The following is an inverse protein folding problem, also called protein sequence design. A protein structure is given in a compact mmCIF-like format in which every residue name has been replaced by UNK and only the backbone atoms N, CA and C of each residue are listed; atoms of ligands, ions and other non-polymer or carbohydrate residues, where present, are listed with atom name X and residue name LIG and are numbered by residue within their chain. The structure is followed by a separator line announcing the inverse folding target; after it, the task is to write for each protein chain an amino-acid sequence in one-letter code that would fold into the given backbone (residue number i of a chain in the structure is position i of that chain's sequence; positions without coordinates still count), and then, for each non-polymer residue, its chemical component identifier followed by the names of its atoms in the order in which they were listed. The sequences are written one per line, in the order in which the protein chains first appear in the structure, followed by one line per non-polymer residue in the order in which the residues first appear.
data_IF_990575012247
#
_entry.id   IF_990575012247
#
_cell.length_a   1.000
_cell.length_b   1.000
_cell.length_c   1.000
_cell.angle_alpha   90.00
_cell.angle_beta   90.00
_cell.angle_gamma   90.00
#
_symmetry.space_group_name_H-M   'P 1'
#
loop_
_entity.id
_entity.type
_entity.pdbx_description
1 polymer ?
#
# COMPACT_ATOMS: atom_id res chain seq x y z
N UNK A 1 108.86 3.64 -4.73
CA UNK A 1 107.77 3.56 -3.98
C UNK A 1 106.48 3.77 -5.13
N UNK A 2 106.59 2.90 -6.14
CA UNK A 2 105.92 2.60 -7.58
C UNK A 2 105.30 1.84 -7.53
N UNK A 3 105.02 0.75 -6.66
CA UNK A 3 104.38 -0.79 -6.66
C UNK A 3 102.48 -0.21 -6.65
N UNK A 4 102.37 0.38 -5.80
CA UNK A 4 101.09 0.72 -5.02
C UNK A 4 100.07 1.26 -5.70
N UNK A 5 100.66 2.03 -6.83
CA UNK A 5 99.44 2.91 -7.54
C UNK A 5 98.81 2.25 -8.52
N UNK A 6 99.55 0.60 -8.78
CA UNK A 6 98.55 0.20 -9.84
C UNK A 6 97.46 -0.79 -9.18
N UNK A 7 98.00 -1.07 -7.75
CA UNK A 7 96.99 -1.98 -7.18
C UNK A 7 95.32 -0.78 -6.75
N UNK A 8 95.78 0.01 -6.53
CA UNK A 8 94.94 1.13 -5.73
C UNK A 8 93.99 1.38 -6.82
N UNK A 9 94.54 1.49 -7.97
CA UNK A 9 93.69 1.92 -9.47
C UNK A 9 92.69 0.58 -9.90
N UNK A 10 93.11 -0.50 -9.75
CA UNK A 10 92.70 -1.82 -9.76
C UNK A 10 91.25 -1.82 -8.37
N UNK A 11 91.63 -1.43 -7.33
CA UNK A 11 90.34 -1.32 -6.22
C UNK A 11 89.62 -0.30 -6.90
N UNK A 12 89.99 0.73 -7.42
CA UNK A 12 89.11 2.10 -7.51
C UNK A 12 88.25 1.03 -8.73
N UNK A 13 88.85 0.59 -10.04
CA UNK A 13 88.13 -0.25 -10.98
C UNK A 13 86.99 -0.73 -10.93
N UNK A 14 87.50 -1.88 -9.95
CA UNK A 14 86.54 -2.94 -9.36
C UNK A 14 85.39 -2.03 -8.28
N UNK A 15 85.57 -1.34 -7.55
CA UNK A 15 84.67 -0.48 -6.55
C UNK A 15 83.91 0.22 -7.86
N UNK A 16 84.25 0.96 -8.87
CA UNK A 16 83.56 1.15 -9.77
C UNK A 16 82.88 0.55 -10.77
N UNK A 17 83.15 -0.69 -11.41
CA UNK A 17 82.47 -2.11 -11.98
C UNK A 17 80.77 -2.26 -10.58
N UNK A 18 81.49 -2.71 -9.69
CA UNK A 18 80.61 -3.17 -8.49
C UNK A 18 79.49 -1.62 -8.46
N UNK A 19 79.92 -0.58 -8.54
CA UNK A 19 78.73 0.45 -8.41
C UNK A 19 77.79 0.25 -9.34
N UNK A 20 78.43 0.06 -10.78
CA UNK A 20 77.68 0.37 -12.25
C UNK A 20 76.91 -0.91 -11.52
N UNK A 21 77.33 -2.33 -11.37
CA UNK A 21 76.46 -3.83 -11.42
C UNK A 21 75.40 -3.46 -10.59
N UNK A 22 75.48 -2.89 -9.12
CA UNK A 22 74.61 -2.50 -7.97
C UNK A 22 73.10 -1.70 -8.47
N UNK A 23 74.20 -0.51 -9.90
CA UNK A 23 73.30 0.51 -10.55
C UNK A 23 72.10 -0.23 -11.68
N UNK A 24 72.63 -0.98 -12.28
CA UNK A 24 71.88 -1.76 -13.43
C UNK A 24 71.23 -2.55 -12.93
N UNK A 25 70.99 -3.00 -11.48
CA UNK A 25 70.11 -4.04 -10.92
C UNK A 25 69.10 -3.38 -10.67
N UNK A 26 68.73 -2.25 -10.86
CA UNK A 26 67.63 -1.54 -10.34
C UNK A 26 66.80 -0.72 -11.55
N UNK A 27 66.03 -1.81 -12.55
CA UNK A 27 65.23 -1.68 -13.16
C UNK A 27 63.98 -1.37 -12.44
N UNK A 28 63.16 -0.82 -11.89
CA UNK A 28 62.18 -0.40 -11.03
C UNK A 28 61.21 -0.74 -12.07
N UNK A 29 60.51 -2.50 -12.48
CA UNK A 29 59.35 -2.83 -13.42
C UNK A 29 57.81 -1.81 -12.87
N UNK A 30 57.66 -0.54 -13.22
CA UNK A 30 56.76 -0.13 -12.97
C UNK A 30 55.44 -1.15 -13.08
N UNK A 31 55.06 -1.43 -11.63
CA UNK A 31 53.88 -2.38 -11.56
C UNK A 31 52.52 -2.28 -12.64
N UNK A 32 52.57 -3.43 -13.57
CA UNK A 32 51.35 -3.27 -14.47
C UNK A 32 50.03 -2.87 -13.88
N UNK A 33 49.90 -1.33 -14.56
CA UNK A 33 48.62 -0.68 -14.23
C UNK A 33 47.48 -1.62 -14.78
N UNK A 34 46.27 -1.60 -13.74
CA UNK A 34 45.23 -1.94 -13.53
C UNK A 34 43.89 -1.66 -14.03
N UNK A 35 43.35 -1.39 -15.25
CA UNK A 35 42.22 -0.28 -15.69
C UNK A 35 40.94 -1.08 -15.04
N UNK A 36 39.98 0.30 -14.14
CA UNK A 36 39.09 0.12 -12.69
C UNK A 36 38.18 -0.68 -13.46
N UNK A 37 37.80 -0.45 -15.27
CA UNK A 37 36.66 -1.14 -15.93
C UNK A 37 36.97 -2.58 -16.03
N UNK A 38 38.39 -3.40 -15.94
CA UNK A 38 38.58 -4.44 -15.51
C UNK A 38 38.24 -5.12 -14.49
N UNK A 39 38.15 -4.58 -13.21
CA UNK A 39 37.83 -4.80 -11.85
C UNK A 39 36.51 -5.02 -11.80
N UNK A 40 35.58 -6.28 -10.72
CA UNK A 40 34.23 -6.40 -10.71
C UNK A 40 33.93 -5.32 -9.54
N UNK A 41 32.63 -4.75 -9.90
CA UNK A 41 32.04 -3.40 -9.73
C UNK A 41 30.31 -3.51 -8.92
N UNK A 42 30.44 -3.64 -8.04
CA UNK A 42 29.19 -3.72 -7.15
C UNK A 42 28.45 -2.31 -6.53
N UNK A 43 27.41 -2.56 -7.09
CA UNK A 43 26.62 -1.19 -6.15
C UNK A 43 25.50 -2.20 -5.20
N UNK A 44 25.39 -1.70 -3.79
CA UNK A 44 24.97 -2.00 -2.67
C UNK A 44 23.03 -2.06 -3.05
N UNK A 45 23.01 -0.88 -4.38
CA UNK A 45 21.41 -1.11 -4.87
C UNK A 45 21.46 -0.35 -6.39
N UNK A 46 20.99 -1.26 -7.11
CA UNK A 46 20.87 -0.77 -9.01
C UNK A 46 19.51 -0.01 -8.42
N UNK A 47 18.35 0.15 -8.38
CA UNK A 47 17.09 0.29 -7.78
C UNK A 47 16.46 0.75 -6.48
N UNK A 48 16.60 1.48 -6.25
CA UNK A 48 16.27 2.27 -4.85
C UNK A 48 14.75 3.16 -5.31
N UNK A 49 13.78 3.28 -3.63
CA UNK A 49 12.78 4.39 -4.04
C UNK A 49 13.34 5.48 -3.51
N UNK A 50 12.30 6.30 -4.04
CA UNK A 50 11.69 8.09 -3.67
C UNK A 50 11.71 8.22 -1.97
N UNK A 51 12.41 8.35 -1.17
CA UNK A 51 12.57 8.81 0.23
C UNK A 51 13.10 10.10 0.74
N UNK A 52 12.36 10.98 0.26
CA UNK A 52 13.12 12.22 0.46
C UNK A 52 14.19 12.86 1.01
N UNK A 53 15.37 11.78 0.83
CA UNK A 53 16.59 11.98 1.08
C UNK A 53 17.44 11.53 -0.33
N UNK A 54 18.81 12.11 -0.43
CA UNK A 54 20.18 12.35 -0.99
C UNK A 54 20.38 10.38 -0.81
N UNK A 55 20.35 10.10 -2.08
CA UNK A 55 21.05 8.27 -1.99
C UNK A 55 21.80 7.85 -2.91
N UNK A 56 23.10 7.88 -2.49
CA UNK A 56 24.35 7.08 -2.94
C UNK A 56 24.52 5.54 -2.32
N UNK A 57 24.12 4.59 -3.10
CA UNK A 57 24.30 3.49 -2.89
C UNK A 57 25.82 3.02 -2.77
N UNK A 58 26.41 1.98 -1.70
CA UNK A 58 27.46 2.08 -1.50
C UNK A 58 28.11 1.23 -2.71
N UNK A 59 29.41 1.56 -3.55
CA UNK A 59 30.02 0.86 -4.74
C UNK A 59 31.20 -0.12 -3.37
N UNK A 60 31.26 -1.07 -4.03
CA UNK A 60 32.34 -2.51 -3.60
C UNK A 60 33.16 -2.55 -4.85
N UNK A 61 34.20 -2.39 -5.05
CA UNK A 61 35.52 -2.74 -6.50
C UNK A 61 36.28 -3.90 -5.67
N UNK A 62 36.22 -4.85 -6.21
CA UNK A 62 37.42 -6.14 -6.05
C UNK A 62 38.24 -6.53 -7.65
N UNK A 63 39.24 -7.09 -7.23
CA UNK A 63 39.94 -7.28 -8.17
C UNK A 63 40.96 -8.43 -8.09
N UNK A 64 40.86 -9.43 -8.90
CA UNK A 64 41.48 -11.27 -7.89
C UNK A 64 40.94 -11.41 -7.03
N UNK A 65 39.99 -11.52 -6.19
CA UNK A 65 39.52 -11.87 -5.08
C UNK A 65 39.37 -10.37 -3.95
N UNK A 66 40.40 -9.69 -4.10
CA UNK A 66 40.96 -8.62 -3.09
C UNK A 66 39.79 -7.37 -3.29
N UNK A 67 39.58 -7.07 -2.37
CA UNK A 67 38.41 -5.83 -2.00
C UNK A 67 39.79 -4.68 -1.79
N UNK A 68 39.23 -3.83 -2.94
CA UNK A 68 39.94 -2.47 -3.24
C UNK A 68 39.20 -1.27 -1.99
N UNK A 69 40.10 -0.80 -1.62
CA UNK A 69 39.94 0.62 -0.79
C UNK A 69 39.34 1.30 -1.75
N UNK A 70 38.65 2.19 -1.07
CA UNK A 70 38.47 3.78 -1.70
C UNK A 70 38.89 5.10 -1.25
N UNK A 71 39.38 5.62 -1.57
CA UNK A 71 40.09 6.97 -1.02
C UNK A 71 42.06 6.73 -1.87
N UNK A 72 42.11 5.79 -1.41
CA UNK A 72 43.59 4.54 -1.86
C UNK A 72 43.58 4.12 -3.22
N UNK A 73 42.94 3.62 -3.80
CA UNK A 73 42.51 2.08 -4.94
C UNK A 73 41.95 2.95 -5.88
N UNK A 74 41.24 3.67 -5.50
CA UNK A 74 39.80 4.72 -6.30
C UNK A 74 38.83 5.59 -5.36
N UNK A 75 38.37 7.13 -6.48
CA UNK A 75 37.43 7.51 -6.02
C UNK A 75 36.19 7.34 -6.56
N UNK A 76 35.07 7.36 -5.45
CA UNK A 76 33.93 7.34 -6.06
C UNK A 76 33.06 9.21 -6.14
N UNK A 77 32.48 9.22 -7.33
CA UNK A 77 31.97 10.60 -7.89
C UNK A 77 30.31 10.07 -8.44
N UNK A 78 29.68 10.89 -7.78
CA UNK A 78 27.98 10.41 -7.70
C UNK A 78 28.21 11.97 -8.74
N UNK A 79 26.44 11.69 -9.85
CA UNK A 79 26.06 12.65 -10.45
C UNK A 79 25.41 13.60 -9.35
N UNK A 80 25.09 15.01 -9.61
CA UNK A 80 24.39 15.97 -8.89
C UNK A 80 22.95 15.03 -8.54
N UNK A 81 22.64 15.64 -7.47
CA UNK A 81 20.90 15.72 -7.21
C UNK A 81 20.26 14.18 -7.20
N UNK A 82 21.23 13.55 -6.52
CA UNK A 82 20.62 12.04 -6.21
C UNK A 82 19.57 11.82 -5.29
N UNK A 83 18.23 12.53 -5.64
CA UNK A 83 17.48 12.70 -5.02
C UNK A 83 16.10 12.23 -5.23
N UNK A 84 15.61 12.98 -6.68
CA UNK A 84 14.44 12.88 -7.39
C UNK A 84 14.47 11.57 -8.08
N UNK A 85 13.44 10.84 -8.62
CA UNK A 85 13.15 10.19 -9.43
C UNK A 85 14.39 10.36 -10.80
N UNK A 86 14.99 9.29 -11.14
CA UNK A 86 15.60 9.58 -12.27
C UNK A 86 17.04 8.42 -12.16
N UNK A 87 17.58 8.41 -13.17
CA UNK A 87 18.41 7.64 -13.54
C UNK A 87 20.08 8.59 -13.11
N UNK A 88 20.91 8.06 -11.93
CA UNK A 88 22.03 8.61 -11.86
C UNK A 88 23.04 7.78 -12.01
N UNK A 89 24.17 8.34 -12.09
CA UNK A 89 25.37 7.96 -12.61
C UNK A 89 26.62 7.91 -11.44
N UNK A 90 27.42 6.32 -11.11
CA UNK A 90 27.90 6.24 -10.15
C UNK A 90 30.01 6.32 -10.82
N UNK A 91 30.54 7.55 -11.03
CA UNK A 91 31.85 7.21 -12.03
C UNK A 91 32.88 6.30 -10.54
N UNK A 92 33.82 6.15 -11.00
CA UNK A 92 34.62 4.59 -9.86
C UNK A 92 36.10 5.39 -11.01
N UNK A 93 37.04 6.04 -10.41
CA UNK A 93 37.86 6.90 -11.06
C UNK A 93 39.37 5.97 -10.36
N UNK A 94 40.28 5.45 -10.71
CA UNK A 94 41.04 4.25 -10.64
C UNK A 94 42.18 5.25 -9.88
N UNK A 95 42.74 4.72 -9.13
CA UNK A 95 44.40 5.62 -8.23
C UNK A 95 45.25 4.88 -8.35
N UNK A 96 46.54 5.27 -8.29
CA UNK A 96 47.88 4.35 -7.97
C UNK A 96 47.88 3.59 -9.13
N UNK A 97 48.11 2.59 -8.81
CA UNK A 97 47.74 1.12 -9.64
C UNK A 97 47.29 0.69 -10.40
N UNK A 98 45.84 1.22 -10.08
CA UNK A 98 44.91 1.07 -10.46
C UNK A 98 44.28 2.43 -11.06
N UNK A 99 43.83 2.39 -12.79
CA UNK A 99 43.90 3.41 -13.52
C UNK A 99 42.29 3.73 -14.19
N UNK A 100 42.21 4.51 -15.04
CA UNK A 100 41.14 4.58 -16.42
C UNK A 100 39.60 4.89 -15.47
N UNK A 101 38.60 5.32 -15.92
CA UNK A 101 36.90 5.29 -15.19
C UNK A 101 36.31 4.31 -15.44
N UNK A 102 35.35 3.44 -14.79
CA UNK A 102 34.24 3.36 -14.93
C UNK A 102 33.04 3.94 -14.83
N UNK A 103 31.99 3.65 -15.32
CA UNK A 103 30.53 4.26 -14.81
C UNK A 103 29.27 2.88 -14.53
N UNK A 104 28.94 3.08 -13.54
CA UNK A 104 27.83 2.05 -13.16
C UNK A 104 26.59 2.89 -13.09
N UNK A 105 25.20 2.58 -13.23
CA UNK A 105 24.29 3.46 -13.07
C UNK A 105 23.28 3.30 -11.95
N UNK A 106 22.43 3.55 -11.55
CA UNK A 106 21.29 3.43 -10.53
C UNK A 106 20.31 4.27 -10.93
N UNK A 107 19.03 3.63 -10.54
CA UNK A 107 17.94 4.46 -10.37
C UNK A 107 17.02 4.98 -9.55
N UNK A 108 16.35 6.06 -8.93
CA UNK A 108 15.71 5.87 -8.02
C UNK A 108 13.81 5.97 -8.68
N UNK A 109 13.26 4.92 -8.03
CA UNK A 109 12.14 4.88 -8.82
C UNK A 109 10.96 5.52 -7.58
N UNK A 110 9.83 5.85 -8.38
CA UNK A 110 8.60 6.36 -7.47
C UNK A 110 8.55 6.08 -5.78
N UNK A 111 7.80 6.45 -5.65
CA UNK A 111 7.04 5.96 -3.94
C UNK A 111 6.07 4.59 -4.72
N UNK A 112 6.26 3.89 -3.65
CA UNK A 112 5.44 2.52 -4.19
C UNK A 112 4.25 2.95 -4.01
N UNK A 113 3.34 2.17 -4.38
CA UNK A 113 1.75 2.59 -4.65
C UNK A 113 1.34 1.36 -3.42
N UNK A 114 0.15 1.93 -3.17
CA UNK A 114 -0.63 1.23 -1.87
C UNK A 114 -2.16 1.20 -2.15
N UNK A 115 -2.90 -0.31 -2.50
CA UNK A 115 -4.08 0.22 -2.73
C UNK A 115 -4.80 -0.03 -1.11
N UNK A 116 -5.58 0.70 -1.00
CA UNK A 116 -6.36 0.81 0.38
C UNK A 116 -7.62 0.28 0.14
N UNK A 117 -8.65 -0.01 -0.71
CA UNK A 117 -9.66 -0.74 -0.69
C UNK A 117 -9.85 -0.84 -2.03
N UNK A 118 -10.82 -1.91 -2.38
CA UNK A 118 -11.39 -2.14 -3.42
C UNK A 118 -12.93 -2.13 -2.82
N UNK A 119 -13.79 -1.76 -3.52
CA UNK A 119 -15.00 -1.52 -4.04
C UNK A 119 -15.85 -2.23 -5.41
N UNK A 120 -16.78 -2.84 -5.26
CA UNK A 120 -17.32 -3.50 -6.08
C UNK A 120 -18.74 -3.66 -6.48
N UNK A 121 -19.03 -4.06 -7.85
CA UNK A 121 -20.78 -4.25 -8.02
C UNK A 121 -20.35 -5.17 -9.33
N UNK A 122 -21.96 -5.57 -9.88
CA UNK A 122 -21.58 -6.13 -10.87
C UNK A 122 -21.53 -6.28 -11.80
N UNK A 123 -20.75 -4.72 -12.66
CA UNK A 123 -19.93 -4.87 -13.38
C UNK A 123 -18.61 -3.78 -13.81
N UNK A 124 -18.70 -2.96 -12.55
CA UNK A 124 -17.52 -2.13 -11.99
C UNK A 124 -16.72 -2.57 -10.64
N UNK A 125 -15.79 -2.12 -10.50
CA UNK A 125 -14.81 -1.82 -9.40
C UNK A 125 -14.15 -0.87 -9.20
N UNK A 126 -14.34 -0.14 -8.07
CA UNK A 126 -13.53 1.09 -7.71
C UNK A 126 -12.22 1.12 -7.03
N UNK A 127 -11.43 0.80 -6.93
CA UNK A 127 -10.18 1.08 -6.84
C UNK A 127 -9.29 2.21 -5.95
N UNK A 128 -9.99 2.46 -4.51
CA UNK A 128 -8.73 3.33 -3.64
C UNK A 128 -7.49 3.12 -3.80
N UNK A 129 -6.71 4.04 -3.87
CA UNK A 129 -5.09 3.95 -3.45
C UNK A 129 -4.78 5.67 -2.26
N UNK A 130 -3.59 4.99 -2.05
CA UNK A 130 -3.12 5.95 -1.22
C UNK A 130 -2.56 6.93 -1.85
N UNK A 131 -2.65 8.33 -1.92
CA UNK A 131 -2.96 9.52 -2.69
C UNK A 131 -0.69 9.32 -2.64
N UNK A 132 -0.34 9.66 -3.74
CA UNK A 132 0.98 10.03 -3.90
C UNK A 132 1.34 11.25 -4.26
N UNK A 133 1.47 12.37 -3.35
CA UNK A 133 2.09 13.98 -4.51
C UNK A 133 3.27 14.18 -4.67
N UNK A 134 4.30 13.46 -4.51
CA UNK A 134 5.93 14.33 -4.36
C UNK A 134 6.39 12.42 -5.56
N UNK A 135 6.87 13.06 -6.48
CA UNK A 135 7.72 12.04 -7.13
C UNK A 135 6.95 11.42 -8.12
N UNK A 136 5.36 11.63 -8.22
CA UNK A 136 4.61 10.69 -9.21
C UNK A 136 4.10 11.34 -9.89
N UNK A 137 3.81 11.11 -11.28
CA UNK A 137 2.92 11.70 -12.65
C UNK A 137 1.65 11.00 -12.47
N UNK A 138 1.39 9.61 -12.22
CA UNK A 138 0.58 9.04 -11.67
C UNK A 138 0.39 7.56 -12.06
N UNK A 139 -0.87 7.01 -11.85
CA UNK A 139 -0.59 5.29 -11.86
C UNK A 139 -1.03 4.47 -12.70
N UNK A 140 -0.56 2.81 -12.98
CA UNK A 140 -1.07 1.86 -13.35
C UNK A 140 -1.12 1.09 -12.52
N UNK A 141 -2.64 0.55 -12.82
CA UNK A 141 -3.32 -0.36 -12.45
C UNK A 141 -3.24 -1.87 -13.33
N UNK A 142 -3.13 -2.98 -12.90
CA UNK A 142 -3.61 -4.38 -13.83
C UNK A 142 -4.10 -4.86 -13.22
N UNK A 143 -5.06 -6.09 -13.68
CA UNK A 143 -6.05 -6.47 -13.33
C UNK A 143 -6.33 -7.78 -14.25
N UNK A 144 -6.63 -9.23 -13.45
CA UNK A 144 -7.05 -10.37 -14.41
C UNK A 144 -8.16 -11.05 -13.09
N UNK A 145 -8.42 -12.23 -13.82
CA UNK A 145 -9.30 -12.77 -13.11
C UNK A 145 -8.35 -14.29 -12.12
N UNK A 146 -7.04 -14.08 -13.22
CA UNK A 146 -6.33 -15.28 -12.57
C UNK A 146 -5.21 -14.70 -11.80
N UNK A 147 -5.25 -15.21 -10.19
CA UNK A 147 -4.56 -14.49 -8.74
C UNK A 147 -3.32 -14.09 -9.08
N UNK A 148 -2.41 -14.61 -9.96
CA UNK A 148 -0.81 -14.71 -10.51
C UNK A 148 -1.02 -13.25 -11.30
N UNK A 149 -1.73 -12.76 -11.86
CA UNK A 149 -2.01 -11.50 -12.64
C UNK A 149 -1.52 -12.01 -14.10
N UNK A 150 -1.26 -13.32 -14.72
CA UNK A 150 -1.38 -14.03 -16.00
C UNK A 150 -1.85 -12.98 -16.76
N UNK A 151 -1.32 -12.55 -18.08
CA UNK A 151 -2.08 -12.04 -19.15
C UNK A 151 -3.88 -10.46 -18.53
N UNK A 152 -2.67 -10.12 -17.44
CA UNK A 152 -3.22 -8.94 -16.79
C UNK A 152 -3.84 -8.00 -18.04
N UNK A 153 -5.05 -7.14 -17.47
CA UNK A 153 -5.26 -6.00 -18.32
C UNK A 153 -4.74 -4.94 -17.62
N UNK A 154 -4.18 -3.92 -18.33
CA UNK A 154 -3.56 -2.62 -17.40
C UNK A 154 -4.15 -1.38 -18.07
N UNK A 155 -4.94 -0.73 -17.02
CA UNK A 155 -5.14 0.51 -17.13
C UNK A 155 -4.17 2.04 -16.90
N UNK A 156 -3.61 3.06 -17.23
CA UNK A 156 -3.02 4.04 -17.06
C UNK A 156 -3.56 5.23 -16.45
N UNK A 157 -3.49 6.07 -15.07
CA UNK A 157 -4.38 7.08 -14.79
C UNK A 157 -3.58 8.57 -15.09
N UNK A 158 -3.28 9.37 -15.68
CA UNK A 158 -2.43 10.68 -15.12
C UNK A 158 -3.23 10.81 -14.53
N UNK A 159 -2.18 11.83 -13.73
CA UNK A 159 -2.23 12.50 -12.44
C UNK A 159 -2.22 11.93 -11.22
N UNK A 160 -1.81 12.57 -10.46
CA UNK A 160 -1.56 12.37 -8.87
C UNK A 160 -2.54 12.77 -7.61
N UNK A 161 -3.64 13.86 -8.36
CA UNK A 161 -4.51 13.69 -7.50
C UNK A 161 -5.85 13.28 -7.03
N UNK A 162 -6.30 12.20 -7.66
CA UNK A 162 -7.30 11.63 -7.90
C UNK A 162 -6.46 10.72 -7.31
N UNK A 163 -7.32 9.95 -5.84
CA UNK A 163 -7.13 8.78 -4.99
C UNK A 163 -7.81 7.03 -5.41
N UNK A 164 -8.34 7.32 -6.83
CA UNK A 164 -9.29 6.12 -7.14
C UNK A 164 -8.89 5.81 -8.47
N UNK A 165 -9.33 4.63 -8.88
CA UNK A 165 -9.36 3.83 -10.31
C UNK A 165 -10.52 3.62 -10.40
N UNK A 166 -11.71 3.94 -11.39
CA UNK A 166 -12.25 2.70 -11.59
C UNK A 166 -11.87 1.92 -12.84
N UNK A 167 -12.72 0.28 -12.83
CA UNK A 167 -12.62 -0.35 -13.56
C UNK A 167 -14.35 -0.70 -14.00
N UNK A 168 -14.59 -1.08 -15.43
CA UNK A 168 -15.83 -0.68 -16.46
C UNK A 168 -15.42 -2.04 -16.81
N UNK A 169 -16.94 -2.37 -17.12
CA UNK A 169 -16.69 -4.19 -17.92
C UNK A 169 -16.23 -5.34 -17.39
N UNK A 170 -16.31 -5.42 -16.29
CA UNK A 170 -16.27 -6.48 -15.58
C UNK A 170 -17.16 -7.51 -15.62
N UNK A 171 -17.32 -8.64 -15.95
CA UNK A 171 -18.02 -10.14 -15.75
C UNK A 171 -18.53 -9.72 -14.01
N UNK A 172 -20.29 -10.07 -14.26
CA UNK A 172 -20.58 -10.95 -12.87
C UNK A 172 -20.26 -12.01 -11.98
N UNK A 173 -20.60 -11.79 -10.76
CA UNK A 173 -20.02 -12.91 -10.18
C UNK A 173 -18.52 -13.11 -10.58
N UNK A 174 -17.76 -12.53 -10.97
CA UNK A 174 -16.39 -12.58 -11.22
C UNK A 174 -15.07 -12.20 -10.39
N UNK A 175 -14.38 -13.36 -9.39
CA UNK A 175 -13.38 -12.71 -9.10
C UNK A 175 -11.87 -11.83 -9.99
N UNK A 176 -11.56 -11.19 -9.56
CA UNK A 176 -10.72 -10.16 -10.08
C UNK A 176 -9.43 -10.07 -9.01
N UNK A 177 -7.80 -10.49 -9.30
CA UNK A 177 -7.07 -10.21 -8.57
C UNK A 177 -6.33 -8.86 -9.34
N UNK A 178 -5.97 -7.67 -8.52
CA UNK A 178 -5.18 -6.72 -9.29
C UNK A 178 -4.12 -5.71 -8.47
N UNK A 179 -2.67 -5.59 -8.81
CA UNK A 179 -1.85 -4.71 -8.18
C UNK A 179 -1.85 -3.42 -9.44
N UNK A 180 -1.70 -1.92 -8.49
CA UNK A 180 -1.18 -0.59 -8.73
C UNK A 180 0.32 -0.60 -8.36
N UNK A 181 0.94 0.44 -9.04
CA UNK A 181 2.02 0.89 -9.12
C UNK A 181 2.15 2.74 -9.53
N UNK A 182 2.57 3.16 -8.83
CA UNK A 182 2.71 4.91 -9.73
C UNK A 182 3.85 4.96 -10.40
N UNK A 183 3.97 6.08 -11.22
CA UNK A 183 4.98 5.92 -12.36
C UNK A 183 5.34 8.05 -12.65
N UNK A 184 6.33 7.89 -12.84
CA UNK A 184 7.22 9.09 -12.77
C UNK A 184 7.76 9.39 -14.53
N UNK A 185 7.01 10.67 -14.92
CA UNK A 185 7.79 10.78 -16.40
C UNK A 185 8.57 11.88 -16.52
N UNK A 186 10.11 11.31 -16.46
CA UNK A 186 11.07 12.66 -16.36
C UNK A 186 11.54 12.50 -17.75
N UNK A 187 11.60 13.89 -18.50
CA UNK A 187 11.97 14.06 -19.74
C UNK A 187 11.89 13.31 -20.29
N UNK A 188 10.29 12.78 -20.33
CA UNK A 188 9.95 12.05 -21.86
C UNK A 188 9.66 10.65 -21.32
N UNK A 189 10.84 9.84 -20.38
CA UNK A 189 11.35 8.81 -20.14
C UNK A 189 10.00 8.10 -18.54
N UNK A 190 9.04 7.33 -18.59
CA UNK A 190 8.48 6.41 -17.57
C UNK A 190 9.36 5.84 -16.60
N UNK A 191 9.58 5.95 -14.81
CA UNK A 191 10.03 5.23 -14.19
C UNK A 191 8.49 4.85 -13.61
N UNK A 192 9.04 3.78 -13.23
CA UNK A 192 7.59 3.09 -12.35
C UNK A 192 8.24 2.32 -10.86
N UNK A 193 7.34 2.28 -9.92
CA UNK A 193 7.61 1.74 -8.46
C UNK A 193 7.24 -0.08 -9.10
N UNK A 194 8.08 -0.44 -7.86
CA UNK A 194 7.36 -1.77 -8.03
C UNK A 194 5.94 -2.09 -7.65
N UNK A 195 5.15 -3.06 -8.33
CA UNK A 195 3.69 -3.07 -8.33
C UNK A 195 3.63 -3.49 -6.36
N UNK A 196 2.68 -2.87 -6.13
CA UNK A 196 1.78 -3.05 -4.65
C UNK A 196 1.71 -4.22 -4.38
N UNK A 197 1.19 -4.78 -3.16
CA UNK A 197 0.59 -6.17 -2.99
C UNK A 197 -0.65 -6.47 -3.70
N UNK A 198 -1.20 -7.95 -4.12
CA UNK A 198 -2.29 -7.99 -4.71
C UNK A 198 -3.29 -7.84 -3.92
N UNK A 199 -4.28 -6.96 -4.50
CA UNK A 199 -5.49 -7.01 -4.00
C UNK A 199 -6.57 -7.57 -4.66
N UNK A 200 -7.84 -8.20 -3.93
CA UNK A 200 -8.78 -8.64 -5.51
C UNK A 200 -10.10 -8.07 -4.82
N UNK A 201 -11.31 -8.19 -5.58
CA UNK A 201 -12.80 -8.37 -5.25
C UNK A 201 -13.53 -9.57 -6.07
N UNK A 202 -14.76 -9.43 -6.10
CA UNK A 202 -15.67 -10.29 -6.72
C UNK A 202 -16.96 -9.38 -6.68
N UNK A 203 -17.78 -9.43 -8.36
CA UNK A 203 -18.37 -8.93 -8.50
C UNK A 203 -19.49 -9.20 -8.45
N UNK A 204 -20.14 -8.64 -8.18
CA UNK A 204 -21.83 -8.84 -7.98
C UNK A 204 -22.51 -9.84 -9.00
N UNK A 205 -23.74 -10.66 -8.43
CA UNK A 205 -23.96 -11.57 -9.73
C UNK A 205 -25.02 -10.80 -10.47
N UNK A 206 -25.84 -10.96 -11.74
CA UNK A 206 -27.04 -10.43 -12.11
C UNK A 206 -28.32 -11.04 -11.17
N UNK A 207 -29.18 -10.22 -10.94
CA UNK A 207 -30.39 -10.43 -10.60
C UNK A 207 -31.49 -10.24 -11.78
N UNK A 208 -32.32 -11.78 -12.38
CA UNK A 208 -33.13 -11.26 -13.20
C UNK A 208 -34.79 -11.30 -12.64
N UNK A 209 -35.10 -10.06 -12.63
CA UNK A 209 -36.20 -10.28 -12.03
C UNK A 209 -37.97 -9.91 -13.09
N UNK A 210 -38.31 -11.13 -13.17
CA UNK A 210 -39.41 -10.89 -14.14
C UNK A 210 -40.31 -11.42 -12.76
N UNK A 211 -41.11 -10.51 -12.43
CA UNK A 211 -42.12 -10.45 -11.11
C UNK A 211 -43.68 -10.42 -12.35
N UNK A 212 -44.32 -11.74 -12.26
CA UNK A 212 -45.64 -11.85 -12.15
C UNK A 212 -45.92 -11.95 -11.53
N UNK A 213 -47.03 -10.55 -11.33
CA UNK A 213 -48.23 -10.48 -9.83
C UNK A 213 -49.16 -11.22 -9.51
N UNK A 214 -48.97 -12.42 -8.52
CA UNK A 214 -50.01 -12.91 -8.03
C UNK A 214 -50.48 -12.91 -6.71
N UNK A 215 -51.88 -12.43 -6.76
CA UNK A 215 -52.06 -11.21 -5.34
C UNK A 215 -53.31 -12.68 -4.12
N UNK A 216 -52.75 -12.25 -3.16
CA UNK A 216 -53.02 -13.60 -2.28
C UNK A 216 -54.42 -13.01 -1.62
N UNK A 217 -54.89 -14.41 -1.29
CA UNK A 217 -56.47 -13.89 -0.76
C UNK A 217 -56.11 -14.26 0.52
N UNK A 218 -56.73 -13.85 1.96
CA UNK A 218 -56.83 -14.68 3.00
C UNK A 218 -57.51 -15.24 3.64
N UNK A 219 -57.31 -16.44 4.55
CA UNK A 219 -57.61 -17.11 5.39
C UNK A 219 -56.62 -17.57 6.52
N UNK A 220 -57.48 -18.09 7.70
CA UNK A 220 -56.82 -17.46 9.14
C UNK A 220 -56.11 -18.62 9.74
N UNK A 221 -55.35 -18.31 10.51
CA UNK A 221 -54.40 -18.93 11.61
C UNK A 221 -54.91 -20.07 12.92
N UNK A 222 -54.30 -20.71 12.92
CA UNK A 222 -54.56 -21.44 14.37
C UNK A 222 -53.04 -21.73 15.29
N UNK A 223 -53.09 -21.79 16.64
CA UNK A 223 -52.06 -21.95 17.41
C UNK A 223 -51.24 -22.67 17.56
N UNK A 224 -49.88 -22.56 18.49
CA UNK A 224 -48.76 -23.19 18.91
C UNK A 224 -49.00 -24.73 19.86
N UNK A 225 -48.00 -25.73 20.04
CA UNK A 225 -46.87 -26.26 19.91
C UNK A 225 -46.55 -27.58 20.44
N UNK A 226 -45.26 -28.31 20.53
CA UNK A 226 -43.90 -28.08 19.95
C UNK A 226 -43.42 -29.21 19.60
N UNK A 227 -41.77 -28.93 19.12
CA UNK A 227 -40.55 -29.09 18.56
C UNK A 227 -40.23 -30.28 19.37
N UNK A 228 -39.23 -31.39 18.83
CA UNK A 228 -37.92 -31.45 18.80
C UNK A 228 -37.51 -32.72 17.35
N UNK A 229 -36.69 -32.36 16.47
CA UNK A 229 -35.20 -32.71 16.16
C UNK A 229 -34.92 -32.12 14.62
N UNK A 230 -33.69 -31.81 15.01
CA UNK A 230 -33.27 -31.04 13.59
C UNK A 230 -32.50 -32.17 11.94
N UNK A 231 -33.41 -31.20 11.03
CA UNK A 231 -33.11 -31.57 9.80
C UNK A 231 -32.34 -31.10 8.40
N UNK A 232 -31.44 -30.84 8.34
CA UNK A 232 -30.41 -30.09 7.52
C UNK A 232 -31.07 -28.37 7.24
N UNK A 233 -30.74 -27.34 7.29
CA UNK A 233 -30.75 -25.89 6.62
C UNK A 233 -30.30 -26.34 5.62
N UNK A 234 -31.75 -25.84 4.45
CA UNK A 234 -30.95 -25.64 3.15
C UNK A 234 -30.44 -24.61 2.86
N UNK A 235 -29.36 -23.86 2.32
CA UNK A 235 -28.85 -22.29 2.46
C UNK A 235 -30.26 -21.31 1.46
N UNK A 236 -31.66 -21.01 2.75
CA UNK A 236 -32.27 -19.92 2.08
C UNK A 236 -31.77 -18.71 1.12
N UNK A 237 -31.89 -18.32 -0.27
CA UNK A 237 -32.08 -17.41 -0.87
C UNK A 237 -32.75 -15.83 -0.21
N UNK A 238 -31.57 -15.16 0.47
CA UNK A 238 -32.16 -14.08 0.52
C UNK A 238 -33.38 -13.10 0.49
N UNK A 239 -34.35 -13.11 0.79
CA UNK A 239 -35.07 -11.96 0.01
C UNK A 239 -34.86 -10.33 -0.03
N UNK A 240 -35.72 -9.55 -1.04
CA UNK A 240 -35.50 -8.42 -1.30
C UNK A 240 -35.74 -7.62 -0.18
N UNK A 241 -34.79 -6.94 1.00
CA UNK A 241 -34.88 -6.31 2.33
C UNK A 241 -35.56 -4.92 2.39
N UNK A 242 -36.16 -4.60 1.41
CA UNK A 242 -36.98 -3.19 1.45
C UNK A 242 -38.54 -2.61 1.99
N UNK A 243 -38.65 -4.08 2.61
CA UNK A 243 -40.39 -3.85 2.55
C UNK A 243 -40.19 -3.36 4.34
N UNK A 244 -41.13 -2.05 4.60
CA UNK A 244 -41.45 -1.79 6.18
C UNK A 244 -42.40 -2.81 6.85
N UNK A 245 -42.51 -2.82 8.04
CA UNK A 245 -43.29 -3.74 8.86
C UNK A 245 -43.91 -2.21 9.79
N UNK A 246 -45.05 -2.84 10.28
CA UNK A 246 -46.07 -2.16 11.01
C UNK A 246 -45.63 -2.71 12.33
N UNK A 247 -44.63 -3.82 12.52
CA UNK A 247 -44.68 -4.32 14.19
C UNK A 247 -43.55 -3.14 15.02
N UNK A 248 -43.68 -2.75 15.98
CA UNK A 248 -43.03 -1.73 16.78
C UNK A 248 -41.40 -2.57 17.16
N UNK A 249 -40.34 -1.79 17.13
CA UNK A 249 -39.13 -2.21 17.31
C UNK A 249 -38.96 -3.17 18.73
N UNK A 250 -38.26 -3.98 18.89
CA UNK A 250 -38.15 -4.94 19.78
C UNK A 250 -36.88 -4.24 20.84
N UNK A 251 -35.87 -3.60 20.54
CA UNK A 251 -35.25 -3.24 21.02
C UNK A 251 -35.01 -1.68 20.88
N UNK A 252 -33.55 -1.19 22.21
CA UNK A 252 -33.73 0.15 22.30
C UNK A 252 -32.47 0.85 21.36
N UNK A 253 -32.58 1.69 20.81
CA UNK A 253 -31.17 2.81 19.96
C UNK A 253 -31.10 3.89 20.37
N UNK A 254 -29.79 4.65 20.90
CA UNK A 254 -29.61 5.51 20.97
C UNK A 254 -28.16 5.91 20.40
N UNK A 255 -27.34 7.04 20.45
CA UNK A 255 -25.93 7.18 19.58
C UNK A 255 -25.88 8.33 20.09
N UNK A 256 -24.31 8.29 20.52
CA UNK A 256 -23.58 9.47 21.33
C UNK A 256 -22.33 9.56 20.79
N UNK A 257 -21.81 10.90 20.44
CA UNK A 257 -20.73 11.62 19.90
C UNK A 257 -19.59 11.10 21.34
N UNK A 258 -18.49 10.22 20.73
CA UNK A 258 -18.12 9.95 22.33
C UNK A 258 -16.38 10.82 22.66
N UNK A 259 -16.38 12.13 22.11
CA UNK A 259 -15.69 13.16 23.10
C UNK A 259 -16.10 13.38 24.07
N UNK A 260 -15.36 13.36 25.06
CA UNK A 260 -15.59 14.02 26.44
C UNK A 260 -16.24 15.56 26.75
N UNK A 261 -16.48 16.38 25.50
CA UNK A 261 -16.65 17.23 25.88
C UNK A 261 -17.63 17.57 24.64
N UNK A 262 -19.25 18.11 24.81
CA UNK A 262 -19.86 18.27 23.46
C UNK A 262 -19.71 18.06 22.14
N UNK A 263 -19.69 16.89 21.69
CA UNK A 263 -19.20 16.09 20.37
C UNK A 263 -19.28 17.13 19.16
N UNK A 264 -18.12 18.21 18.82
CA UNK A 264 -17.63 18.86 17.38
C UNK A 264 -17.68 17.67 16.34
N UNK A 265 -18.81 17.41 15.76
CA UNK A 265 -18.79 16.12 14.69
C UNK A 265 -18.21 17.44 13.62
N UNK A 266 -17.34 17.06 13.10
CA UNK A 266 -16.57 18.12 11.80
C UNK A 266 -16.61 17.08 10.26
N UNK A 267 -16.48 18.27 9.24
CA UNK A 267 -15.80 17.27 8.00
C UNK A 267 -15.19 16.88 8.08
N UNK A 268 -14.82 15.95 6.71
CA UNK A 268 -13.08 15.27 6.45
C UNK A 268 -12.66 14.39 7.61
N UNK A 269 -13.52 14.15 8.76
CA UNK A 269 -12.90 13.31 9.61
C UNK A 269 -13.56 12.10 9.94
N UNK A 270 -12.53 10.94 10.39
CA UNK A 270 -13.33 9.65 11.16
C UNK A 270 -13.24 10.19 12.44
N UNK A 271 -15.05 10.08 12.73
CA UNK A 271 -15.78 10.07 14.29
C UNK A 271 -16.13 8.91 14.71
N UNK A 272 -15.92 8.55 16.11
CA UNK A 272 -16.84 7.52 16.54
C UNK A 272 -18.16 7.68 16.98
N UNK A 273 -18.74 6.96 16.66
CA UNK A 273 -20.22 7.11 17.36
C UNK A 273 -20.66 5.95 18.26
N UNK A 274 -20.90 5.81 19.59
CA UNK A 274 -21.08 4.77 20.58
C UNK A 274 -22.74 4.73 20.32
N UNK A 275 -23.41 3.79 20.36
CA UNK A 275 -24.90 3.09 19.87
C UNK A 275 -24.80 2.30 21.26
N UNK A 276 -25.63 2.94 22.07
CA UNK A 276 -26.47 2.32 22.72
C UNK A 276 -27.68 1.78 22.66
N UNK A 277 -27.80 -0.03 22.91
CA UNK A 277 -28.62 -0.97 22.35
C UNK A 277 -28.55 -2.06 23.70
N UNK A 278 -30.07 -2.74 23.42
CA UNK A 278 -29.57 -4.10 24.45
C UNK A 278 -29.96 -4.52 23.23
N UNK A 279 -29.98 -4.90 21.80
CA UNK A 279 -29.95 -5.73 20.73
C UNK A 279 -28.37 -6.33 20.85
N UNK A 280 -28.65 -7.65 20.98
CA UNK A 280 -27.27 -8.18 21.16
C UNK A 280 -26.71 -9.10 19.90
N UNK A 281 -27.44 -8.98 18.38
CA UNK A 281 -27.14 -9.25 17.24
C UNK A 281 -26.48 -8.29 16.34
N UNK A 282 -25.36 -7.83 16.23
CA UNK A 282 -24.79 -6.83 15.14
C UNK A 282 -26.01 -6.67 13.59
N UNK A 283 -26.05 -7.97 12.90
CA UNK A 283 -26.58 -8.12 12.11
C UNK A 283 -27.73 -7.88 11.91
N UNK A 284 -28.46 -7.72 12.94
CA UNK A 284 -30.14 -7.40 12.85
C UNK A 284 -30.56 -5.92 13.09
N UNK A 285 -29.26 -4.82 13.10
CA UNK A 285 -30.02 -3.88 12.29
C UNK A 285 -28.61 -3.00 11.82
N UNK A 286 -29.62 -1.99 11.45
CA UNK A 286 -28.58 -0.80 10.65
C UNK A 286 -28.64 0.21 10.86
N UNK A 287 -27.81 1.90 10.53
CA UNK A 287 -27.77 3.00 10.29
C UNK A 287 -27.78 3.27 9.07
N UNK A 288 -29.33 4.24 8.66
CA UNK A 288 -29.41 4.68 7.58
C UNK A 288 -28.66 6.27 7.25
N UNK A 289 -28.19 6.51 6.28
CA UNK A 289 -27.29 8.59 6.26
C UNK A 289 -28.13 8.36 5.41
N UNK A 290 -28.95 9.40 5.25
CA UNK A 290 -29.43 10.36 3.69
C UNK A 290 -30.05 9.17 3.21
N UNK A 291 -30.69 8.12 3.35
CA UNK A 291 -31.01 7.16 2.65
C UNK A 291 -30.13 6.14 2.37
N UNK A 292 -28.28 5.63 2.47
CA UNK A 292 -27.39 4.91 2.64
C UNK A 292 -27.45 4.12 3.82
N UNK A 293 -27.50 2.55 3.57
CA UNK A 293 -27.65 1.91 4.67
C UNK A 293 -26.49 1.01 4.85
N UNK A 294 -26.27 1.41 6.78
CA UNK A 294 -25.01 1.23 7.15
C UNK A 294 -24.44 -0.55 6.78
N UNK A 295 -25.22 -1.10 6.44
CA UNK A 295 -25.16 -2.88 6.31
C UNK A 295 -24.45 -3.11 4.72
N UNK A 296 -24.55 -1.78 3.90
CA UNK A 296 -23.67 -1.74 2.59
C UNK A 296 -22.64 -1.26 3.03
N UNK A 297 -21.87 -0.37 4.14
CA UNK A 297 -20.79 0.02 4.41
C UNK A 297 -20.48 -0.87 5.48
N UNK A 298 -19.82 -1.93 4.66
CA UNK A 298 -19.41 -2.93 5.78
C UNK A 298 -17.63 -2.87 5.88
N UNK A 299 -17.52 -1.98 6.14
CA UNK A 299 -15.84 -1.21 5.82
C UNK A 299 -14.85 -1.35 7.00
N UNK A 300 -14.72 -2.49 8.09
CA UNK A 300 -13.38 -1.99 8.91
C UNK A 300 -12.82 -1.43 8.12
N UNK A 301 -12.50 0.04 8.16
CA UNK A 301 -10.55 0.95 8.33
C UNK A 301 -10.19 -0.07 9.73
N UNK A 302 -9.18 -0.73 8.95
CA UNK A 302 -7.84 -0.47 9.71
C UNK A 302 -7.52 0.53 10.43
N UNK A 303 -8.12 1.51 11.14
CA UNK A 303 -7.67 2.75 12.00
C UNK A 303 -6.81 2.05 12.94
N UNK A 304 -5.68 3.12 13.20
CA UNK A 304 -4.82 3.43 13.95
C UNK A 304 -6.08 3.80 14.84
N UNK A 305 -5.79 2.70 16.21
CA UNK A 305 -6.38 3.02 17.62
C UNK A 305 -6.18 4.35 17.44
N UNK A 306 -7.33 5.48 18.05
CA UNK A 306 -7.47 6.67 18.42
C UNK A 306 -8.09 6.70 20.05
N UNK A 307 -8.77 6.34 20.45
CA UNK A 307 -8.99 5.59 22.35
C UNK A 307 -8.47 4.21 22.79
N UNK A 308 -7.35 4.31 23.23
CA UNK A 308 -6.98 3.21 24.05
C UNK A 308 -7.84 2.64 25.10
N UNK A 309 -8.44 3.62 25.35
CA UNK A 309 -9.22 3.37 26.92
C UNK A 309 -10.40 2.51 27.08
N UNK A 310 -10.98 3.08 25.86
CA UNK A 310 -12.61 2.22 25.86
C UNK A 310 -12.64 0.50 25.43
N UNK A 311 -12.29 -0.70 26.59
CA UNK A 311 -12.53 -1.90 26.37
C UNK A 311 -13.62 -2.81 25.64
N UNK A 312 -13.06 -3.52 24.67
CA UNK A 312 -13.80 -4.45 23.58
C UNK A 312 -14.26 -5.37 24.51
N UNK A 313 -15.48 -5.96 23.84
CA UNK A 313 -15.95 -6.98 24.63
C UNK A 313 -15.54 -8.51 23.53
N UNK A 314 -15.83 -8.15 22.30
CA UNK A 314 -15.19 -9.39 21.48
C UNK A 314 -14.16 -8.68 20.23
N UNK A 315 -13.16 -9.73 20.15
CA UNK A 315 -12.26 -9.49 18.93
C UNK A 315 -12.61 -9.94 17.92
N UNK A 316 -13.26 -10.73 17.56
CA UNK A 316 -14.56 -10.97 16.44
C UNK A 316 -15.61 -10.95 15.79
N UNK A 317 -15.33 -9.95 14.93
CA UNK A 317 -16.30 -9.30 13.93
C UNK A 317 -15.76 -9.41 12.79
N UNK A 318 -15.61 -10.64 12.11
CA UNK A 318 -15.56 -10.74 10.41
C UNK A 318 -16.88 -10.36 9.24
N UNK A 319 -17.58 -9.64 10.34
CA UNK A 319 -19.54 -9.76 9.34
C UNK A 319 -19.66 -8.19 9.41
N UNK A 320 -19.17 -7.48 10.44
CA UNK A 320 -19.53 -6.16 10.65
C UNK A 320 -19.01 -4.94 10.48
N UNK A 321 -19.03 -3.81 10.66
CA UNK A 321 -18.81 -2.60 11.07
C UNK A 321 -18.62 -1.89 11.95
N UNK A 322 -19.27 -2.65 13.03
CA UNK A 322 -19.66 -2.16 14.59
C UNK A 322 -18.67 -3.18 15.18
N UNK A 323 -18.15 -2.32 16.21
CA UNK A 323 -17.54 -2.93 17.24
C UNK A 323 -18.04 -3.57 18.61
N UNK A 324 -18.04 -4.01 19.40
CA UNK A 324 -19.31 -4.23 20.50
C UNK A 324 -18.02 -3.82 21.60
N UNK A 325 -19.15 -3.16 22.49
CA UNK A 325 -18.04 -2.75 23.78
C UNK A 325 -18.92 -2.72 24.75
N UNK A 326 -18.88 -2.45 26.11
CA UNK A 326 -19.47 -2.95 27.04
C UNK A 326 -21.14 -1.89 27.17
N UNK A 327 -22.60 -2.56 26.96
CA UNK A 327 -23.69 -1.84 26.72
C UNK A 327 -23.64 -1.49 25.22
N UNK A 328 -22.92 -1.66 24.14
CA UNK A 328 -23.96 -1.42 22.65
C UNK A 328 -22.50 -1.84 21.80
N UNK A 329 -22.43 -0.61 20.80
CA UNK A 329 -21.43 -0.38 19.58
C UNK A 329 -20.79 0.42 19.67
N UNK A 330 -19.47 0.72 18.80
CA UNK A 330 -19.11 1.49 18.30
C UNK A 330 -18.86 1.55 16.59
N UNK A 331 -19.23 2.34 15.97
CA UNK A 331 -18.55 3.16 14.62
C UNK A 331 -18.22 3.94 14.13
N UNK A 332 -17.54 3.88 12.89
CA UNK A 332 -16.56 5.15 12.31
C UNK A 332 -17.48 5.32 11.36
N UNK A 333 -18.00 6.83 11.44
CA UNK A 333 -18.67 7.45 10.74
C UNK A 333 -17.81 8.58 9.63
N UNK A 334 -17.54 9.14 8.50
CA UNK A 334 -16.87 9.99 7.87
C UNK A 334 -18.05 10.75 7.35
N UNK A 335 -17.88 12.04 7.76
CA UNK A 335 -18.92 12.87 6.70
C UNK A 335 -17.65 13.64 5.70
N UNK A 336 -18.33 13.90 4.69
CA UNK A 336 -17.98 14.98 3.70
C UNK A 336 -18.44 16.15 3.74
N UNK A 337 -19.81 16.36 4.25
CA UNK A 337 -19.91 17.61 4.03
C UNK A 337 -21.01 18.70 5.05
N UNK A 338 -20.32 20.05 5.87
CA UNK A 338 -21.05 20.24 6.66
C UNK A 338 -22.86 20.23 6.96
N UNK A 339 -23.61 20.22 7.68
CA UNK A 339 -24.97 20.17 7.70
C UNK A 339 -25.42 19.42 8.59
N UNK A 340 -26.76 19.24 8.74
CA UNK A 340 -27.87 18.38 9.70
C UNK A 340 -27.94 17.02 9.01
N UNK A 341 -27.55 16.05 9.73
CA UNK A 341 -27.96 14.53 9.01
C UNK A 341 -28.99 13.67 9.96
N UNK A 342 -29.53 13.43 9.10
CA UNK A 342 -31.20 12.40 9.86
C UNK A 342 -30.02 10.96 9.45
N UNK A 343 -30.47 10.24 10.78
CA UNK A 343 -29.99 8.81 11.41
C UNK A 343 -30.82 7.93 11.16
N UNK A 344 -31.19 7.19 10.33
CA UNK A 344 -32.51 6.30 11.36
C UNK A 344 -32.20 4.95 11.33
N UNK A 345 -32.69 4.65 12.68
CA UNK A 345 -32.07 3.00 13.20
C UNK A 345 -33.41 2.02 12.45
N UNK A 346 -32.74 0.81 11.78
CA UNK A 346 -33.43 -0.19 11.32
C UNK A 346 -33.40 -1.47 12.17
N UNK A 347 -34.91 -2.14 12.02
CA UNK A 347 -33.74 -3.56 12.91
C UNK A 347 -34.48 -4.51 11.37
N UNK A 348 -34.04 -5.56 11.59
CA UNK A 348 -34.42 -6.07 9.79
C UNK A 348 -34.59 -7.74 10.33
N UNK A 349 -35.64 -8.25 9.83
CA UNK A 349 -36.00 -9.55 10.39
C UNK A 349 -36.28 -10.21 8.78
N UNK A 350 -36.65 -11.18 8.87
CA UNK A 350 -36.85 -12.25 7.47
C UNK A 350 -37.69 -11.56 6.33
N UNK A 351 -38.77 -11.03 6.69
CA UNK A 351 -39.87 -10.13 6.29
C UNK A 351 -39.92 -9.00 5.81
N UNK A 352 -38.65 -8.36 6.50
CA UNK A 352 -38.45 -7.07 6.25
C UNK A 352 -37.89 -5.63 7.23
N UNK A 353 -37.99 -5.20 7.36
CA UNK A 353 -37.06 -4.01 8.71
C UNK A 353 -38.53 -3.26 9.01
N UNK A 354 -38.71 -2.97 10.31
CA UNK A 354 -38.90 -2.34 11.00
C UNK A 354 -38.15 -1.23 11.75
N UNK A 355 -38.79 0.03 11.26
CA UNK A 355 -38.34 1.91 11.97
C UNK A 355 -38.16 1.70 13.70
N UNK A 356 -36.77 1.92 13.82
CA UNK A 356 -36.73 1.71 15.58
C UNK A 356 -36.60 2.95 16.32
N UNK A 357 -35.22 4.01 15.55
CA UNK A 357 -35.74 5.56 15.49
C UNK A 357 -35.06 6.70 14.94
N UNK A 358 -35.23 7.67 15.16
CA UNK A 358 -34.23 8.79 14.28
C UNK A 358 -33.60 10.10 14.71
N UNK A 359 -32.45 9.85 14.55
CA UNK A 359 -31.34 11.04 15.30
C UNK A 359 -30.91 11.74 14.40
N UNK A 360 -30.85 13.42 14.70
CA UNK A 360 -30.20 13.96 14.08
C UNK A 360 -28.83 14.33 14.70
N UNK A 361 -27.77 14.50 14.06
CA UNK A 361 -26.63 15.20 13.98
C UNK A 361 -26.08 16.16 13.50
N UNK A 362 -25.86 17.33 13.93
CA UNK A 362 -24.98 18.55 13.42
C UNK A 362 -23.54 18.10 13.22
N UNK A 363 -23.13 18.48 11.70
CA UNK A 363 -21.93 18.06 11.32
C UNK A 363 -21.54 19.60 10.62
N UNK A 364 -20.37 20.18 11.67
CA UNK A 364 -19.60 21.43 11.65
C UNK A 364 -18.16 21.38 10.25
N UNK A 365 -17.94 22.57 9.46
CA UNK A 365 -16.89 22.23 8.57
C UNK A 365 -15.70 22.29 9.80
N UNK A 366 -14.63 21.90 9.31
CA UNK A 366 -13.38 22.15 9.98
C UNK A 366 -12.79 23.63 9.85
N UNK A 367 -12.49 24.37 10.58
CA UNK A 367 -12.01 25.30 10.27
C UNK A 367 -10.30 25.66 10.36
#
# INVERSE_FOLDING_TARGET
MKKNHHLHRQIHLCLIILLLLFCSSSQVFAAARVNVKNTRIKLSATKLTYNKKVQRPKVRVTYKGKVLKEKKNYIVKYSKGCKKVGTYTVQIIGKGTYTGTAKKQFVILPPKAQIMNIYAETAVATVAIKRQTTQTSGYQLRYATNSKLKNAKTITVKGNKNNTIFLNGLRAGTTYYMQTRTYMTVKGKKYYSKWSSTGHCTTNRETNSTHQSATPTPTPTPTSTPVPTPTPIPKADLPAHDQKENAPAKYTYEIYGLDKQKADIYTDCLKPLFIKTDNPDPNSFSLIFNGNDSRTSAYRSGSSRFFDDIPLENNDSETTSLEKVKGGYIKYVKFFEAGTYTVEFREYSLSGYTFANTVTLNVLDYD
#
